data_IF_632637486713
#
_entry.id   IF_632637486713
#
_cell.length_a   1.000
_cell.length_b   1.000
_cell.length_c   1.000
_cell.angle_alpha   90.00
_cell.angle_beta   90.00
_cell.angle_gamma   90.00
#
_symmetry.space_group_name_H-M   'P 1'
#
loop_
_entity.id
_entity.type
_entity.pdbx_description
1 polymer ?
#
# COMPACT_ATOMS: atom_id res chain seq x y z
N UNK A 1 -28.89 3.77 -8.10
CA UNK A 1 -28.20 3.85 -9.27
C UNK A 1 -26.68 3.96 -8.77
N UNK A 2 -25.87 3.02 -8.81
CA UNK A 2 -24.62 2.70 -8.40
C UNK A 2 -24.05 2.38 -9.25
N UNK A 3 -23.37 2.60 -10.08
CA UNK A 3 -22.09 1.67 -11.22
C UNK A 3 -21.24 1.28 -10.12
N UNK A 4 -21.47 -0.33 -10.32
CA UNK A 4 -20.29 -1.15 -10.01
C UNK A 4 -19.61 -1.45 -10.95
N UNK A 5 -18.54 -0.45 -11.72
CA UNK A 5 -17.72 -1.02 -12.50
C UNK A 5 -16.95 -2.22 -11.56
N UNK A 6 -17.68 -3.32 -12.16
CA UNK A 6 -16.51 -4.58 -12.35
C UNK A 6 -15.50 -4.84 -13.07
N UNK A 7 -14.26 -4.36 -13.35
CA UNK A 7 -13.62 -4.33 -13.83
C UNK A 7 -13.04 -6.24 -13.53
N UNK A 8 -13.27 -6.71 -14.71
CA UNK A 8 -13.02 -8.36 -14.73
C UNK A 8 -11.61 -8.74 -14.51
N UNK A 9 -11.06 -9.00 -13.77
CA UNK A 9 -9.96 -9.29 -13.16
C UNK A 9 -9.52 -10.73 -13.93
N UNK A 10 -8.74 -10.27 -14.58
CA UNK A 10 -8.40 -12.10 -15.75
C UNK A 10 -8.46 -13.16 -14.48
N UNK A 11 -8.28 -14.35 -15.06
CA UNK A 11 -8.30 -15.00 -14.33
C UNK A 11 -6.56 -15.78 -13.88
N UNK A 12 -5.59 -15.25 -14.91
CA UNK A 12 -4.33 -15.68 -14.70
C UNK A 12 -3.77 -14.36 -13.77
N UNK A 13 -4.31 -13.20 -13.71
CA UNK A 13 -3.74 -12.44 -13.04
C UNK A 13 -4.11 -12.44 -11.45
N UNK A 14 -4.10 -13.17 -10.78
CA UNK A 14 -4.08 -13.62 -9.19
C UNK A 14 -3.34 -13.25 -8.44
N UNK A 15 -1.79 -14.52 -9.37
CA UNK A 15 -1.06 -14.25 -8.50
C UNK A 15 0.02 -13.12 -8.56
N UNK A 16 -0.34 -11.80 -9.56
CA UNK A 16 0.30 -10.69 -9.73
C UNK A 16 -0.61 -9.77 -9.22
N UNK A 17 -1.89 -9.46 -8.78
CA UNK A 17 -2.39 -8.61 -8.23
C UNK A 17 -2.09 -8.09 -6.82
N UNK A 18 -1.79 -7.14 -6.93
CA UNK A 18 -1.85 -6.38 -5.02
C UNK A 18 -3.13 -5.89 -4.72
N UNK A 19 -3.89 -5.97 -3.70
CA UNK A 19 -5.15 -5.82 -3.45
C UNK A 19 -4.62 -4.75 -2.27
N UNK A 20 -5.41 -3.91 -2.60
CA UNK A 20 -5.50 -2.17 -1.33
C UNK A 20 -6.37 -1.88 -1.00
N UNK A 21 -6.88 -2.07 0.56
CA UNK A 21 -7.74 -1.47 1.30
C UNK A 21 -7.41 -0.74 2.03
N UNK A 22 -7.84 0.74 1.86
CA UNK A 22 -8.49 1.83 3.04
C UNK A 22 -9.82 1.75 4.10
N UNK A 23 -9.15 1.48 5.08
CA UNK A 23 -10.16 1.74 6.10
C UNK A 23 -9.75 2.29 7.49
N UNK A 24 -10.55 2.99 7.92
CA UNK A 24 -9.91 4.01 9.21
C UNK A 24 -8.64 4.51 9.19
N UNK A 25 -8.28 5.83 8.44
CA UNK A 25 -6.64 5.53 8.27
C UNK A 25 -5.98 4.99 8.86
N UNK A 26 -5.85 3.46 7.81
CA UNK A 26 -4.82 2.24 7.69
C UNK A 26 -5.05 1.66 6.51
N UNK A 27 -3.85 1.17 5.89
CA UNK A 27 -3.95 1.20 4.95
C UNK A 27 -3.26 -0.45 5.12
N UNK A 28 -4.33 -1.32 4.34
CA UNK A 28 -4.01 -2.89 4.44
C UNK A 28 -3.63 -3.30 2.70
N UNK A 29 -2.15 -3.80 2.56
CA UNK A 29 -1.83 -4.56 1.55
C UNK A 29 -1.08 -5.92 1.28
N UNK A 30 -1.54 -6.80 0.09
CA UNK A 30 -1.23 -8.12 0.10
C UNK A 30 -1.68 -8.32 -1.17
N UNK A 31 -1.28 -10.05 -1.73
CA UNK A 31 -1.43 -10.75 -2.91
C UNK A 31 -3.14 -11.13 -2.82
N UNK A 32 -3.77 -10.88 -4.36
CA UNK A 32 -4.91 -11.74 -3.81
C UNK A 32 -5.38 -13.17 -4.06
N UNK A 33 -6.14 -13.79 -3.30
CA UNK A 33 -5.84 -15.05 -2.74
C UNK A 33 -5.26 -15.34 -1.34
N UNK A 34 -4.77 -14.35 -0.58
CA UNK A 34 -4.17 -14.41 0.79
C UNK A 34 -5.03 -14.63 1.55
N UNK A 35 -5.21 -14.88 2.91
CA UNK A 35 -6.09 -15.21 3.87
C UNK A 35 -5.89 -13.65 5.01
N UNK A 36 -4.92 -13.10 4.20
CA UNK A 36 -4.56 -11.63 5.68
C UNK A 36 -3.82 -10.72 4.61
N UNK A 37 -3.88 -9.62 4.87
CA UNK A 37 -2.86 -8.82 4.63
C UNK A 37 -1.14 -9.21 4.51
N UNK A 38 -0.35 -8.64 4.23
CA UNK A 38 1.16 -9.18 4.17
C UNK A 38 1.35 -7.21 5.01
N UNK A 39 0.83 -6.57 4.44
CA UNK A 39 1.23 -5.29 5.55
C UNK A 39 0.16 -4.40 5.85
N UNK A 40 0.40 -3.14 7.35
CA UNK A 40 -0.60 -2.68 7.28
C UNK A 40 0.30 -1.39 7.52
N UNK A 41 -0.31 -0.06 7.94
CA UNK A 41 0.06 1.07 8.17
C UNK A 41 -0.56 2.22 7.91
N UNK A 42 -0.29 3.34 9.05
CA UNK A 42 -1.44 4.17 8.87
C UNK A 42 -1.18 4.86 7.33
N UNK A 43 -2.49 5.20 7.25
CA UNK A 43 -2.91 6.31 5.71
C UNK A 43 -2.42 7.25 5.91
N UNK A 44 -0.77 7.82 6.36
CA UNK A 44 -0.41 9.37 6.59
C UNK A 44 0.62 9.27 5.79
N UNK A 45 0.49 10.73 5.20
CA UNK A 45 1.60 12.05 4.55
C UNK A 45 2.59 12.42 5.61
N UNK A 46 3.74 12.30 6.37
CA UNK A 46 4.65 13.01 7.10
C UNK A 46 5.11 14.41 6.37
N UNK A 47 5.15 15.33 6.94
CA UNK A 47 5.39 16.48 6.32
C UNK A 47 6.57 17.28 7.13
N UNK A 48 7.74 17.04 7.06
CA UNK A 48 9.11 17.76 7.91
C UNK A 48 8.88 18.84 8.60
N UNK A 49 8.73 19.47 9.32
CA UNK A 49 8.95 20.36 10.14
C UNK A 49 9.90 21.39 10.71
N UNK A 50 11.40 20.45 10.35
CA UNK A 50 12.80 21.17 10.50
C UNK A 50 13.32 20.56 9.85
N UNK A 51 14.80 21.09 8.94
CA UNK A 51 15.45 20.88 8.38
C UNK A 51 16.54 19.99 8.86
N UNK A 52 16.47 18.85 8.71
CA UNK A 52 17.34 17.54 9.50
C UNK A 52 17.11 16.30 8.64
N UNK A 53 18.06 15.36 8.35
CA UNK A 53 18.24 14.02 8.25
C UNK A 53 18.44 13.41 9.17
N UNK A 54 17.78 11.98 9.30
CA UNK A 54 17.98 10.97 10.01
C UNK A 54 19.61 10.39 9.89
N UNK A 55 19.66 10.58 11.46
CA UNK A 55 21.10 10.43 11.09
C UNK A 55 21.08 8.71 10.24
N UNK A 56 22.42 8.26 9.55
CA UNK A 56 22.11 7.44 8.63
C UNK A 56 21.76 7.36 7.08
N UNK A 57 21.07 7.87 6.74
CA UNK A 57 20.30 8.43 5.63
C UNK A 57 20.91 9.18 4.54
N UNK A 58 22.36 9.43 4.73
CA UNK A 58 23.36 10.49 3.66
C UNK A 58 24.10 9.23 3.69
N UNK A 59 24.22 7.88 3.59
CA UNK A 59 25.74 6.96 3.11
C UNK A 59 24.88 6.05 3.02
N UNK A 60 24.67 6.24 1.69
CA UNK A 60 24.28 4.84 0.59
C UNK A 60 25.45 4.75 0.39
N UNK A 61 26.46 3.94 0.14
CA UNK A 61 28.19 4.06 -0.94
C UNK A 61 27.16 3.66 -2.12
N UNK A 62 27.93 4.11 -2.90
CA UNK A 62 27.50 3.91 -4.38
C UNK A 62 27.47 2.48 -5.13
#
# INVERSE_FOLDING_TARGET
MALLFAFAIPADAFARTVVIQLEDNTIYAGFAGESSPRVSFPAVVGRPKRTGVMVGMGQKDA
#
